data_IF_643126196726
#
_entry.id   IF_643126196726
#
_cell.length_a   1.000
_cell.length_b   1.000
_cell.length_c   1.000
_cell.angle_alpha   90.00
_cell.angle_beta   90.00
_cell.angle_gamma   90.00
#
_symmetry.space_group_name_H-M   'P 1'
#
loop_
_entity.id
_entity.type
_entity.pdbx_description
1 polymer ?
#
# COMPACT_ATOMS: atom_id res chain seq x y z
N UNK A 1 -26.90 -19.92 -67.75
CA UNK A 1 -26.19 -19.59 -66.31
C UNK A 1 -26.73 -19.67 -65.36
N UNK A 2 -26.01 -20.01 -64.17
CA UNK A 2 -26.45 -20.21 -62.55
C UNK A 2 -25.40 -19.46 -61.77
N UNK A 3 -25.52 -18.19 -61.48
CA UNK A 3 -25.13 -17.86 -60.58
C UNK A 3 -25.16 -18.18 -58.85
N UNK A 4 -24.30 -19.09 -58.59
CA UNK A 4 -24.08 -19.26 -57.12
C UNK A 4 -23.50 -17.66 -56.53
N UNK A 5 -24.64 -17.28 -55.70
CA UNK A 5 -23.94 -15.82 -54.53
C UNK A 5 -23.03 -16.71 -53.45
N UNK A 6 -22.18 -16.73 -53.26
CA UNK A 6 -21.46 -17.17 -52.11
C UNK A 6 -21.29 -16.17 -51.10
N UNK A 7 -22.18 -16.59 -49.93
CA UNK A 7 -22.37 -15.87 -48.70
C UNK A 7 -21.56 -15.89 -47.86
N UNK A 8 -20.45 -15.13 -47.66
CA UNK A 8 -19.32 -15.48 -46.87
C UNK A 8 -19.38 -14.56 -45.62
N UNK A 9 -19.85 -15.89 -44.61
CA UNK A 9 -19.93 -15.40 -43.48
C UNK A 9 -18.74 -14.91 -43.03
N UNK A 10 -18.52 -13.46 -42.64
CA UNK A 10 -17.57 -13.25 -41.55
C UNK A 10 -17.95 -13.67 -40.47
N UNK A 11 -17.56 -14.63 -39.60
CA UNK A 11 -17.39 -15.16 -38.22
C UNK A 11 -16.63 -13.81 -37.36
N UNK A 12 -17.60 -12.62 -37.13
CA UNK A 12 -16.77 -11.75 -35.83
C UNK A 12 -16.70 -12.27 -34.84
N UNK A 13 -15.03 -12.43 -34.82
CA UNK A 13 -14.15 -13.14 -33.52
C UNK A 13 -14.56 -11.74 -32.29
N UNK A 14 -15.82 -11.95 -31.69
CA UNK A 14 -16.03 -10.94 -30.34
C UNK A 14 -14.97 -11.55 -29.32
N UNK A 15 -13.70 -11.18 -29.61
CA UNK A 15 -12.62 -11.08 -28.50
C UNK A 15 -13.79 -11.27 -26.61
N UNK A 16 -13.92 -12.40 -26.47
CA UNK A 16 -14.50 -12.34 -25.16
C UNK A 16 -13.15 -11.19 -23.93
N UNK A 17 -13.25 -9.94 -24.17
CA UNK A 17 -12.82 -9.26 -23.13
C UNK A 17 -13.50 -9.72 -21.64
N UNK A 18 -12.79 -10.94 -20.86
CA UNK A 18 -13.38 -11.97 -20.13
C UNK A 18 -13.73 -11.06 -19.25
N UNK A 19 -15.18 -10.65 -18.71
CA UNK A 19 -15.80 -10.15 -17.35
C UNK A 19 -14.74 -10.29 -16.31
N UNK A 20 -14.50 -9.71 -15.70
CA UNK A 20 -13.35 -10.17 -14.00
C UNK A 20 -14.69 -9.49 -12.94
N UNK A 21 -14.99 -10.65 -12.14
CA UNK A 21 -15.24 -10.01 -10.40
C UNK A 21 -14.13 -9.21 -9.95
N UNK A 22 -14.59 -7.87 -10.05
CA UNK A 22 -13.43 -6.99 -8.97
C UNK A 22 -14.34 -6.67 -7.90
N UNK A 23 -13.06 -6.39 -6.92
CA UNK A 23 -13.56 -6.14 -5.62
C UNK A 23 -12.60 -4.78 -5.20
N UNK A 24 -13.57 -3.59 -4.80
CA UNK A 24 -13.20 -2.46 -5.09
C UNK A 24 -13.12 -2.38 -3.61
N UNK A 25 -12.12 -1.40 -2.58
CA UNK A 25 -12.22 -0.88 -1.13
C UNK A 25 -11.30 -0.01 -1.15
N UNK A 26 -10.88 1.48 0.05
CA UNK A 26 -10.61 1.80 0.70
C UNK A 26 -10.18 2.20 1.91
N UNK A 27 -9.46 3.11 2.37
CA UNK A 27 -9.51 3.35 4.18
C UNK A 27 -10.41 4.95 3.80
N UNK A 28 -10.42 5.91 2.73
CA UNK A 28 -11.00 7.02 3.22
C UNK A 28 -12.61 6.43 3.60
N UNK A 29 -13.32 5.40 2.92
CA UNK A 29 -14.50 5.64 3.11
C UNK A 29 -15.83 5.35 2.26
N UNK A 30 -16.60 4.27 2.08
CA UNK A 30 -17.36 3.78 1.08
C UNK A 30 -18.10 5.10 -0.03
N UNK A 31 -18.23 6.65 0.95
CA UNK A 31 -18.86 7.56 0.55
C UNK A 31 -17.73 8.48 -0.49
N UNK A 32 -16.68 8.84 -0.53
CA UNK A 32 -15.63 9.35 -0.85
C UNK A 32 -16.01 9.29 -2.61
N UNK A 33 -15.46 10.61 -3.11
CA UNK A 33 -15.54 10.58 -4.64
C UNK A 33 -14.29 9.64 -5.26
N UNK A 34 -13.13 9.40 -5.17
CA UNK A 34 -12.22 9.01 -5.62
C UNK A 34 -12.73 7.14 -6.17
N UNK A 35 -13.05 6.48 -4.61
CA UNK A 35 -13.45 5.36 -5.31
C UNK A 35 -14.74 4.86 -5.66
N UNK A 36 -15.49 5.89 -5.88
CA UNK A 36 -16.73 5.88 -6.68
C UNK A 36 -16.67 6.44 -8.36
N UNK A 37 -15.59 7.44 -8.02
CA UNK A 37 -15.03 7.56 -9.63
C UNK A 37 -14.08 6.53 -10.34
N UNK A 38 -13.26 5.74 -9.17
CA UNK A 38 -12.68 4.75 -9.88
C UNK A 38 -13.50 3.18 -10.01
N UNK A 39 -14.79 2.95 -9.14
CA UNK A 39 -15.52 1.96 -9.83
C UNK A 39 -16.59 2.09 -10.87
N UNK A 40 -17.03 3.08 -11.18
CA UNK A 40 -17.28 3.95 -12.10
C UNK A 40 -16.44 3.29 -14.02
N UNK A 41 -15.31 3.70 -13.72
CA UNK A 41 -14.25 3.87 -14.91
C UNK A 41 -14.17 2.08 -14.82
N UNK A 42 -14.24 1.43 -13.57
CA UNK A 42 -14.01 0.06 -13.96
C UNK A 42 -15.16 -0.92 -14.37
N UNK A 43 -16.26 -0.19 -13.99
CA UNK A 43 -17.83 -0.50 -14.20
C UNK A 43 -17.66 -0.34 -16.02
N UNK A 44 -17.54 0.55 -16.46
CA UNK A 44 -17.49 1.53 -17.50
C UNK A 44 -16.44 0.24 -18.56
N UNK A 45 -15.62 -0.64 -18.43
CA UNK A 45 -14.66 -1.62 -18.86
C UNK A 45 -15.69 -2.82 -19.33
N UNK A 46 -16.76 -2.68 -18.54
CA UNK A 46 -17.65 -4.30 -18.57
C UNK A 46 -17.19 -5.28 -17.54
N UNK A 47 -16.63 -4.96 -16.54
CA UNK A 47 -16.28 -5.88 -15.25
C UNK A 47 -17.34 -5.65 -14.53
N UNK A 48 -17.32 -7.40 -13.73
CA UNK A 48 -18.48 -7.22 -12.33
C UNK A 48 -17.86 -6.52 -11.43
N UNK A 49 -17.56 -4.99 -11.30
CA UNK A 49 -17.30 -4.74 -9.72
C UNK A 49 -18.19 -4.36 -8.84
N UNK A 50 -17.89 -4.70 -7.89
CA UNK A 50 -18.43 -4.63 -6.03
C UNK A 50 -17.33 -3.45 -5.40
N UNK A 51 -18.30 -2.44 -4.74
CA UNK A 51 -17.19 -2.18 -3.58
C UNK A 51 -17.60 -2.33 -2.38
N UNK A 52 -17.16 -2.97 -1.49
CA UNK A 52 -16.81 -3.02 -0.14
C UNK A 52 -16.12 -2.28 1.09
N UNK A 53 -16.36 -1.12 1.63
CA UNK A 53 -15.22 -0.05 2.07
C UNK A 53 -15.80 0.27 3.37
N UNK A 54 -15.44 1.27 4.25
CA UNK A 54 -15.44 1.67 5.34
C UNK A 54 -16.81 2.72 5.51
N UNK A 55 -17.67 2.62 6.48
CA UNK A 55 -18.88 3.62 6.42
C UNK A 55 -17.70 4.56 7.19
N UNK A 56 -16.31 5.41 7.55
CA UNK A 56 -16.04 6.49 7.50
C UNK A 56 -14.51 6.33 7.21
N UNK A 57 -13.52 7.53 7.29
CA UNK A 57 -12.00 7.26 7.41
C UNK A 57 -11.59 6.79 8.18
N UNK A 58 -10.64 5.33 7.88
CA UNK A 58 -9.78 5.20 8.30
C UNK A 58 -8.22 5.08 8.38
N UNK A 59 -8.29 6.08 7.77
CA UNK A 59 -6.14 6.15 7.53
C UNK A 59 -5.32 6.32 8.79
N UNK A 60 -4.54 5.08 8.24
CA UNK A 60 -3.23 5.16 9.93
C UNK A 60 -3.85 4.16 10.30
N UNK A 61 -4.80 3.36 9.46
CA UNK A 61 -5.14 1.83 10.65
C UNK A 61 -4.21 0.88 10.13
N UNK A 62 -2.74 0.79 8.89
CA UNK A 62 -2.51 0.21 8.88
C UNK A 62 -3.16 -1.24 8.24
N UNK A 63 -2.37 -2.30 8.59
CA UNK A 63 -2.84 -4.03 8.32
C UNK A 63 -3.48 -4.69 9.42
N UNK A 64 -4.37 -3.24 10.54
CA UNK A 64 -5.24 -3.74 11.59
C UNK A 64 -6.77 -4.06 11.32
N UNK A 65 -7.01 -5.58 11.55
CA UNK A 65 -8.43 -6.08 11.64
C UNK A 65 -8.95 -5.39 12.94
N UNK A 66 -10.18 -4.56 12.61
CA UNK A 66 -11.24 -4.40 13.77
C UNK A 66 -12.60 -4.91 12.98
N UNK A 67 -13.48 -5.49 13.67
CA UNK A 67 -14.78 -5.98 13.44
C UNK A 67 -15.81 -4.98 14.56
N UNK A 68 -16.43 -4.65 13.97
CA UNK A 68 -17.57 -3.78 14.62
C UNK A 68 -17.98 -5.43 15.90
N UNK A 69 -18.65 -4.30 17.27
CA UNK A 69 -19.16 -5.38 18.23
C UNK A 69 -20.74 -5.05 18.26
N UNK A 70 -21.13 -3.74 17.02
CA UNK A 70 -22.04 -3.38 17.41
C UNK A 70 -23.31 -3.84 16.29
N UNK A 71 -24.23 -4.44 16.47
CA UNK A 71 -24.77 -4.79 15.11
C UNK A 71 -25.66 -3.55 14.33
N UNK A 72 -25.51 -2.56 15.04
CA UNK A 72 -25.96 -1.29 14.35
C UNK A 72 -25.20 -0.44 14.51
N UNK A 73 -25.26 0.55 13.44
CA UNK A 73 -24.41 1.83 13.05
C UNK A 73 -24.57 2.69 14.62
N UNK A 74 -23.51 3.30 15.53
CA UNK A 74 -23.68 4.19 16.99
C UNK A 74 -23.67 5.69 16.24
N UNK A 75 -23.42 5.89 15.15
CA UNK A 75 -22.94 7.24 14.28
C UNK A 75 -23.55 7.20 13.06
N UNK A 76 -23.79 8.75 12.50
CA UNK A 76 -24.12 8.35 10.78
C UNK A 76 -22.68 8.23 9.77
N UNK A 77 -22.74 7.62 8.99
CA UNK A 77 -21.82 7.11 8.01
C UNK A 77 -21.28 8.45 7.42
N UNK A 78 -19.85 8.86 7.24
CA UNK A 78 -19.19 10.41 6.23
C UNK A 78 -20.47 10.67 5.55
N UNK A 79 -20.43 11.72 5.67
CA UNK A 79 -21.37 12.77 4.79
C UNK A 79 -22.85 12.42 4.87
N UNK A 80 -23.04 11.92 5.97
CA UNK A 80 -24.72 11.82 6.32
C UNK A 80 -25.16 10.55 5.91
N UNK A 81 -24.73 9.58 4.62
CA UNK A 81 -25.08 9.01 3.74
C UNK A 81 -26.22 7.59 4.19
N UNK A 82 -25.84 7.01 5.51
CA UNK A 82 -26.73 6.37 6.30
C UNK A 82 -26.69 6.61 7.56
N UNK A 83 -27.63 6.59 8.19
CA UNK A 83 -28.09 6.85 9.49
C UNK A 83 -27.65 5.92 10.81
N UNK A 84 -27.13 6.70 11.50
CA UNK A 84 -27.38 5.99 13.03
C UNK A 84 -28.32 5.60 13.64
N UNK A 85 -28.44 3.62 13.77
CA UNK A 85 -29.46 3.02 14.06
C UNK A 85 -29.59 2.16 12.86
N UNK A 86 -28.90 2.34 11.61
CA UNK A 86 -29.59 1.10 10.31
C UNK A 86 -28.49 0.25 10.98
N UNK A 87 -28.22 -0.78 10.39
CA UNK A 87 -27.16 -2.30 10.36
C UNK A 87 -25.97 -1.92 9.79
N UNK A 88 -25.11 -2.00 10.81
CA UNK A 88 -23.53 -2.60 10.60
C UNK A 88 -23.30 -2.72 9.44
N UNK A 89 -23.57 -3.47 8.58
CA UNK A 89 -23.15 -3.79 7.49
C UNK A 89 -24.64 -3.63 6.65
N UNK A 90 -24.57 -2.99 4.83
CA UNK A 90 -25.27 -2.74 4.10
C UNK A 90 -24.80 -2.26 3.01
N UNK A 91 -25.94 -1.72 1.94
CA UNK A 91 -25.85 -1.54 0.44
C UNK A 91 -25.63 0.23 0.77
N UNK A 92 -24.98 0.58 -0.16
CA UNK A 92 -25.33 2.16 -0.87
C UNK A 92 -27.09 2.21 -0.73
N UNK A 93 -27.32 3.42 -0.97
CA UNK A 93 -28.96 3.65 -1.09
C UNK A 93 -29.31 3.71 -2.31
N UNK A 94 -28.37 3.74 -3.76
CA UNK A 94 -28.90 4.14 -4.79
C UNK A 94 -27.67 3.27 -5.81
N UNK A 95 -26.61 2.29 -5.14
CA UNK A 95 -26.66 1.17 -6.06
C UNK A 95 -26.29 -0.41 -5.02
N UNK A 96 -26.76 -1.28 -5.44
CA UNK A 96 -26.61 -2.92 -4.66
C UNK A 96 -25.55 -3.07 -4.63
N UNK A 97 -24.39 -3.25 -5.20
CA UNK A 97 -23.06 -3.76 -6.06
C UNK A 97 -22.26 -2.48 -4.89
N UNK A 98 -22.91 -1.03 -4.35
CA UNK A 98 -21.68 -0.92 -3.35
C UNK A 98 -22.19 -1.30 -1.96
N UNK A 99 -21.31 -1.54 -0.65
CA UNK A 99 -21.55 -1.81 0.17
C UNK A 99 -20.74 -1.18 1.04
N UNK A 100 -21.16 -1.00 2.44
CA UNK A 100 -20.51 -0.10 4.06
C UNK A 100 -20.41 -1.42 4.70
N UNK A 101 -19.72 -1.36 5.30
CA UNK A 101 -19.12 -2.08 6.75
C UNK A 101 -18.39 -1.81 7.57
N UNK A 102 -19.17 -1.35 9.02
CA UNK A 102 -18.18 -0.70 9.82
C UNK A 102 -17.17 -1.76 10.74
N UNK A 103 -15.59 -0.94 9.85
CA UNK A 103 -15.15 -1.28 10.66
C UNK A 103 -13.38 -1.28 9.74
N UNK A 104 -12.15 -1.65 9.82
CA UNK A 104 -11.13 -1.56 9.28
C UNK A 104 -11.05 -1.75 8.02
N UNK A 105 -10.12 -1.20 7.20
CA UNK A 105 -10.18 -1.73 5.62
C UNK A 105 -10.01 -3.21 5.44
N UNK A 106 -8.59 -3.77 5.95
CA UNK A 106 -8.83 -5.51 6.01
C UNK A 106 -10.12 -6.20 6.22
N UNK A 107 -10.78 -5.44 7.43
CA UNK A 107 -11.88 -6.19 8.00
C UNK A 107 -13.08 -5.84 6.50
N UNK A 108 -12.88 -5.29 5.93
CA UNK A 108 -13.75 -4.91 5.12
C UNK A 108 -14.01 -6.02 3.86
N UNK A 109 -12.51 -5.82 3.18
CA UNK A 109 -12.07 -6.93 2.30
C UNK A 109 -12.51 -8.76 3.29
N UNK A 110 -11.85 -9.22 4.37
CA UNK A 110 -12.56 -10.29 5.26
C UNK A 110 -14.05 -10.36 4.91
N UNK A 111 -14.88 -9.28 5.48
CA UNK A 111 -16.29 -9.21 4.98
C UNK A 111 -16.67 -9.34 3.46
N UNK A 112 -16.25 -8.75 3.20
CA UNK A 112 -16.26 -8.48 1.30
C UNK A 112 -16.49 -10.21 0.78
N UNK A 113 -15.12 -10.88 1.20
CA UNK A 113 -14.67 -12.71 0.74
C UNK A 113 -15.54 -13.31 1.35
N UNK A 114 -15.74 -13.38 2.69
CA UNK A 114 -16.21 -14.61 3.54
C UNK A 114 -17.49 -14.60 3.48
N UNK A 115 -18.27 -13.23 3.48
CA UNK A 115 -19.94 -12.86 3.62
C UNK A 115 -20.50 -12.23 2.22
N UNK A 116 -20.46 -11.40 1.74
CA UNK A 116 -21.18 -10.20 0.81
C UNK A 116 -20.81 -10.91 -0.73
N UNK A 117 -19.55 -10.84 -1.15
CA UNK A 117 -19.88 -12.03 -2.40
C UNK A 117 -20.15 -12.95 -2.88
N UNK A 118 -19.98 -13.77 -1.54
CA UNK A 118 -20.33 -15.41 -1.82
C UNK A 118 -22.11 -14.98 -1.64
N UNK A 119 -22.55 -14.44 -1.05
CA UNK A 119 -23.91 -14.27 -0.37
C UNK A 119 -25.13 -13.70 -1.18
N UNK A 120 -24.71 -12.58 -1.51
CA UNK A 120 -25.21 -11.61 -2.42
C UNK A 120 -24.65 -11.17 -3.91
N UNK A 121 -23.48 -11.36 -4.56
CA UNK A 121 -23.06 -11.46 -5.68
C UNK A 121 -22.07 -13.10 -6.38
N UNK A 122 -22.75 -14.12 -5.65
CA UNK A 122 -22.64 -15.68 -6.48
C UNK A 122 -20.86 -15.69 -7.01
N UNK A 123 -19.75 -14.80 -6.28
CA UNK A 123 -18.65 -14.62 -6.20
C UNK A 123 -17.62 -15.44 -5.21
N UNK A 124 -17.55 -16.58 -5.63
CA UNK A 124 -16.61 -17.31 -4.01
C UNK A 124 -15.43 -16.76 -4.09
N UNK A 125 -14.75 -15.98 -5.12
CA UNK A 125 -13.51 -15.14 -4.68
C UNK A 125 -13.51 -14.52 -6.04
N UNK A 126 -13.24 -13.13 -5.63
CA UNK A 126 -13.07 -12.16 -6.65
C UNK A 126 -11.25 -12.57 -7.48
N UNK A 127 -11.02 -12.05 -8.76
CA UNK A 127 -10.29 -12.05 -9.81
C UNK A 127 -9.20 -11.31 -9.47
N UNK A 128 -10.17 -9.98 -8.74
CA UNK A 128 -8.64 -8.73 -8.78
C UNK A 128 -9.55 -8.42 -7.07
N UNK A 129 -8.73 -7.60 -6.70
CA UNK A 129 -8.63 -6.74 -5.53
C UNK A 129 -7.95 -5.19 -5.59
N UNK A 130 -8.95 -3.98 -5.85
CA UNK A 130 -8.38 -2.54 -6.06
C UNK A 130 -8.64 -1.79 -5.04
N UNK A 131 -7.70 -1.46 -4.20
CA UNK A 131 -7.72 -0.30 -2.99
C UNK A 131 -7.39 1.12 -3.44
N UNK A 132 -8.52 1.57 -2.76
CA UNK A 132 -7.77 3.12 -3.34
C UNK A 132 -8.91 3.85 -4.28
N UNK A 133 -8.77 4.74 -5.12
CA UNK A 133 -7.40 5.50 -5.19
C UNK A 133 -7.41 6.30 -3.17
N UNK A 134 -6.59 7.00 -2.90
CA UNK A 134 -6.60 7.37 -0.95
C UNK A 134 -6.27 8.39 -1.68
N UNK A 135 -7.28 9.06 -0.35
CA UNK A 135 -6.93 10.67 -0.59
C UNK A 135 -5.45 10.82 0.25
N UNK A 136 -4.38 11.60 -0.48
CA UNK A 136 -2.95 10.71 -0.03
C UNK A 136 -2.17 10.16 -0.49
N UNK A 137 -0.60 10.32 -0.37
CA UNK A 137 0.21 9.46 -0.67
C UNK A 137 0.72 8.27 0.36
N UNK A 138 0.96 7.12 -0.37
CA UNK A 138 1.49 5.80 0.70
C UNK A 138 3.11 5.75 -0.02
N UNK A 139 4.09 6.30 0.61
CA UNK A 139 5.19 6.02 -0.18
C UNK A 139 6.22 4.93 0.63
N UNK A 140 6.74 4.11 -0.11
CA UNK A 140 7.98 3.20 0.72
C UNK A 140 7.55 2.52 1.81
N UNK A 141 8.01 1.68 2.22
CA UNK A 141 7.53 0.98 3.28
C UNK A 141 7.22 0.81 4.15
N UNK A 142 7.30 2.38 4.79
CA UNK A 142 6.84 2.77 6.27
C UNK A 142 5.79 3.56 6.42
N UNK A 143 5.14 4.24 5.63
CA UNK A 143 4.16 4.67 5.40
C UNK A 143 2.97 3.66 4.86
N UNK A 144 3.82 2.92 4.14
CA UNK A 144 2.76 1.17 3.42
C UNK A 144 2.57 0.55 4.71
N UNK A 145 3.24 0.24 6.15
CA UNK A 145 2.55 -0.23 7.23
C UNK A 145 1.81 0.13 7.97
N UNK A 146 1.64 1.94 7.37
CA UNK A 146 0.55 2.56 8.23
C UNK A 146 -0.76 2.43 7.69
N UNK A 147 -0.80 2.62 6.22
CA UNK A 147 -1.66 2.49 5.20
C UNK A 147 -3.06 1.64 5.73
N UNK A 148 -4.14 2.10 5.45
CA UNK A 148 -5.09 0.96 5.58
C UNK A 148 -5.67 1.08 4.08
N UNK A 149 -5.23 1.52 3.32
CA UNK A 149 -5.02 1.28 1.68
C UNK A 149 -4.64 0.13 1.22
N UNK A 150 -3.33 -0.05 1.83
CA UNK A 150 -2.22 -0.79 1.73
C UNK A 150 -2.75 -2.09 2.60
N UNK A 151 -3.28 -2.03 3.74
CA UNK A 151 -3.54 -3.03 5.08
C UNK A 151 -4.52 -3.76 4.07
N UNK A 152 -5.86 -3.05 3.47
CA UNK A 152 -6.34 -4.09 2.50
C UNK A 152 -6.14 -4.69 1.22
N UNK A 153 -5.03 -4.46 0.89
CA UNK A 153 -4.40 -4.54 -0.31
C UNK A 153 -3.42 -5.95 0.39
N UNK A 154 -3.14 -5.84 1.21
CA UNK A 154 -1.85 -7.02 1.74
C UNK A 154 -3.03 -7.92 2.48
N UNK A 155 -4.20 -7.61 3.07
CA UNK A 155 -5.26 -8.75 3.11
C UNK A 155 -5.67 -9.68 1.87
N UNK A 156 -5.76 -8.92 0.78
CA UNK A 156 -5.95 -9.68 -0.47
C UNK A 156 -4.76 -10.13 -0.79
N UNK A 157 -3.60 -10.03 -0.95
CA UNK A 157 -2.32 -11.14 -1.45
C UNK A 157 -2.36 -12.01 -0.65
N UNK A 158 -2.38 -11.80 0.67
CA UNK A 158 -2.33 -13.02 1.82
C UNK A 158 -3.31 -14.09 1.70
N UNK A 159 -5.00 -14.18 0.93
CA UNK A 159 -5.73 -14.46 0.34
C UNK A 159 -5.41 -15.12 -0.89
N UNK A 160 -4.44 -15.07 -1.36
CA UNK A 160 -3.81 -15.64 -2.74
C UNK A 160 -4.32 -15.13 -3.99
N UNK A 161 -5.11 -13.78 -3.53
CA UNK A 161 -5.79 -13.32 -4.52
C UNK A 161 -4.89 -12.35 -5.00
N UNK A 162 -4.72 -11.38 -6.14
CA UNK A 162 -4.09 -10.42 -6.77
C UNK A 162 -4.69 -9.13 -6.47
N UNK A 163 -3.96 -8.13 -5.82
CA UNK A 163 -4.22 -7.06 -5.53
C UNK A 163 -2.96 -5.90 -6.14
N UNK A 164 -4.04 -4.58 -6.38
CA UNK A 164 -3.10 -3.36 -6.57
C UNK A 164 -3.68 -2.35 -5.11
N UNK A 165 -3.31 -1.58 -4.98
CA UNK A 165 -3.40 -0.13 -4.05
C UNK A 165 -2.95 1.20 -4.93
N UNK A 166 -4.17 1.81 -4.94
CA UNK A 166 -3.87 3.60 -5.23
C UNK A 166 -3.75 4.26 -4.26
N UNK A 167 -2.95 5.39 -4.28
CA UNK A 167 -2.93 6.80 -3.48
C UNK A 167 -2.57 8.02 -4.10
N UNK A 168 -3.06 9.06 -3.97
CA UNK A 168 -2.78 10.09 -5.06
C UNK A 168 -3.12 11.40 -4.17
N UNK A 169 -1.80 12.68 -4.31
CA UNK A 169 -1.93 13.30 -4.10
C UNK A 169 -3.09 15.01 -3.75
N UNK A 170 -4.02 14.34 -3.29
CA UNK A 170 -5.12 15.58 -3.80
C UNK A 170 -5.33 16.11 -2.19
N UNK A 171 -5.85 17.12 -2.11
CA UNK A 171 -5.73 18.24 -1.59
C UNK A 171 -7.32 18.39 -0.20
N UNK A 172 -8.07 17.68 -1.07
CA UNK A 172 -9.60 17.71 -0.51
C UNK A 172 -10.01 16.08 -1.04
N UNK A 173 -10.69 15.76 0.13
CA UNK A 173 -11.65 14.60 0.07
C UNK A 173 -13.19 15.28 0.21
N UNK A 174 -13.75 14.70 -0.81
CA UNK A 174 -15.32 15.10 -1.32
C UNK A 174 -15.87 13.97 -1.00
N UNK A 175 -17.32 14.05 -1.30
CA UNK A 175 -18.51 13.33 -0.67
C UNK A 175 -18.50 12.89 -2.88
N UNK A 176 -18.91 11.63 -2.96
CA UNK A 176 -19.47 11.48 -4.32
C UNK A 176 -20.31 12.01 -5.33
N UNK A 177 -21.37 12.85 -4.50
CA UNK A 177 -22.34 13.38 -4.86
C UNK A 177 -22.09 14.83 -5.28
N UNK A 178 -20.98 15.44 -5.06
CA UNK A 178 -20.07 16.92 -5.42
C UNK A 178 -19.04 16.67 -6.34
N UNK A 179 -18.84 15.45 -7.13
CA UNK A 179 -18.07 15.18 -8.27
C UNK A 179 -18.15 16.42 -9.04
N UNK A 180 -17.34 17.07 -9.80
CA UNK A 180 -17.69 17.99 -11.25
C UNK A 180 -17.66 17.22 -12.33
N UNK A 181 -18.84 17.44 -13.29
CA UNK A 181 -18.64 16.87 -14.13
C UNK A 181 -17.15 18.25 -15.29
N UNK A 182 -16.88 18.95 -14.69
CA UNK A 182 -16.20 19.77 -15.12
C UNK A 182 -15.40 21.31 -14.13
N UNK A 183 -14.26 21.02 -13.62
CA UNK A 183 -13.85 22.25 -12.43
C UNK A 183 -13.77 23.72 -13.09
N UNK A 184 -13.36 24.57 -12.33
CA UNK A 184 -13.22 26.07 -12.44
C UNK A 184 -12.37 25.82 -13.95
N UNK A 185 -10.87 25.44 -13.88
CA UNK A 185 -10.05 25.66 -15.21
C UNK A 185 -10.91 24.36 -16.83
N UNK A 186 -11.84 24.03 -16.46
CA UNK A 186 -12.61 23.38 -17.91
C UNK A 186 -11.99 22.39 -18.23
N UNK A 187 -11.47 21.52 -17.22
CA UNK A 187 -10.86 20.07 -17.07
C UNK A 187 -12.22 18.91 -16.15
N UNK A 188 -11.81 18.04 -16.63
CA UNK A 188 -12.38 16.58 -15.41
C UNK A 188 -12.14 16.74 -14.17
N UNK A 189 -12.76 16.82 -13.12
CA UNK A 189 -12.50 16.69 -11.69
C UNK A 189 -10.95 15.79 -11.10
N UNK A 190 -10.08 16.03 -10.77
CA UNK A 190 -9.42 15.08 -9.95
C UNK A 190 -9.64 14.05 -9.70
N UNK A 191 -11.05 14.20 -8.96
CA UNK A 191 -11.59 12.39 -8.50
C UNK A 191 -11.99 11.62 -9.79
N UNK A 192 -12.28 12.32 -10.91
CA UNK A 192 -12.38 11.49 -12.22
C UNK A 192 -11.46 11.17 -12.76
N UNK A 193 -10.23 11.71 -12.92
CA UNK A 193 -8.90 11.49 -13.53
C UNK A 193 -8.09 10.52 -12.69
N UNK A 194 -8.26 10.29 -11.29
CA UNK A 194 -7.73 9.55 -10.80
C UNK A 194 -7.98 7.93 -10.98
N UNK A 195 -9.50 7.97 -10.61
CA UNK A 195 -10.50 6.96 -10.98
C UNK A 195 -9.92 6.09 -12.60
N UNK A 196 -9.90 6.82 -13.32
CA UNK A 196 -9.54 6.90 -14.77
C UNK A 196 -8.11 6.01 -15.05
N UNK A 197 -7.30 6.59 -14.16
CA UNK A 197 -5.86 6.54 -14.29
C UNK A 197 -5.89 4.95 -13.88
N UNK A 198 -6.21 4.86 -12.66
CA UNK A 198 -6.04 3.47 -11.86
C UNK A 198 -6.78 2.61 -12.50
N UNK A 199 -7.99 2.95 -12.85
CA UNK A 199 -8.93 1.69 -13.78
C UNK A 199 -8.14 1.21 -14.91
N UNK A 200 -7.18 2.78 -15.95
CA UNK A 200 -7.00 1.78 -17.25
C UNK A 200 -5.62 1.11 -16.86
N UNK A 201 -4.52 1.87 -15.60
CA UNK A 201 -3.31 0.43 -14.98
C UNK A 201 -4.32 -0.51 -14.81
N UNK A 202 -4.97 -0.79 -14.39
CA UNK A 202 -6.25 -2.14 -13.46
C UNK A 202 -5.67 -3.40 -15.27
N UNK A 203 -6.81 -2.60 -16.30
CA UNK A 203 -7.40 -2.77 -17.65
C UNK A 203 -6.50 -3.05 -18.43
N UNK A 204 -4.83 -2.57 -18.38
CA UNK A 204 -3.52 -2.88 -19.49
C UNK A 204 -3.16 -4.40 -18.45
N UNK A 205 -3.23 -4.20 -17.34
CA UNK A 205 -2.83 -5.84 -16.68
C UNK A 205 -3.40 -6.90 -17.25
N UNK A 206 -4.86 -6.69 -17.23
CA UNK A 206 -6.05 -7.36 -17.49
C UNK A 206 -6.01 -7.88 -18.79
N UNK A 207 -5.63 -7.24 -19.95
CA UNK A 207 -5.54 -7.20 -20.98
C UNK A 207 -4.53 -7.99 -21.35
N UNK A 208 -2.86 -7.63 -21.58
CA UNK A 208 -2.02 -8.31 -21.07
C UNK A 208 -1.64 -10.09 -20.22
N UNK A 209 -2.52 -10.06 -19.30
CA UNK A 209 -2.70 -11.21 -18.70
C UNK A 209 -3.62 -12.08 -19.45
N UNK A 210 -4.30 -11.52 -20.55
CA UNK A 210 -5.61 -12.49 -21.54
C UNK A 210 -4.83 -12.81 -22.16
N UNK A 211 -4.15 -12.13 -22.93
CA UNK A 211 -3.53 -12.04 -23.65
C UNK A 211 -2.40 -13.27 -24.00
N UNK A 212 -1.66 -12.86 -23.16
CA UNK A 212 -0.45 -14.40 -22.72
C UNK A 212 -1.01 -15.46 -22.41
N UNK A 213 -2.48 -15.83 -21.75
CA UNK A 213 -2.95 -17.10 -20.70
C UNK A 213 -2.17 -17.26 -19.34
N UNK A 214 -1.74 -16.15 -18.78
CA UNK A 214 -1.10 -15.87 -17.99
C UNK A 214 -2.13 -15.58 -16.64
N UNK A 215 -1.75 -15.50 -15.48
CA UNK A 215 -2.17 -15.06 -14.31
C UNK A 215 -2.22 -13.76 -14.02
N UNK A 216 -2.82 -12.94 -13.82
CA UNK A 216 -2.82 -11.36 -13.43
C UNK A 216 -1.52 -10.86 -12.76
N UNK A 217 -1.18 -11.47 -11.25
CA UNK A 217 -0.10 -11.44 -10.69
C UNK A 217 0.72 -13.22 -10.56
N UNK A 218 1.89 -13.10 -10.07
CA UNK A 218 2.06 -14.40 -8.85
C UNK A 218 1.40 -14.25 -7.90
N UNK A 219 0.94 -15.91 -7.09
CA UNK A 219 0.68 -15.80 -5.80
C UNK A 219 1.79 -15.35 -4.73
N UNK A 220 1.41 -13.88 -3.73
CA UNK A 220 2.22 -13.50 -2.53
C UNK A 220 2.86 -12.11 -3.13
N UNK A 221 2.16 -11.72 -4.37
CA UNK A 221 2.96 -10.24 -4.77
C UNK A 221 1.50 -9.29 -5.39
N UNK A 222 1.83 -7.84 -5.17
CA UNK A 222 0.62 -7.02 -5.30
C UNK A 222 1.50 -5.94 -5.54
N UNK A 223 0.86 -4.96 -6.36
CA UNK A 223 1.26 -3.41 -6.77
C UNK A 223 0.90 -2.54 -6.05
N UNK A 224 1.49 -1.36 -5.60
CA UNK A 224 1.67 0.17 -5.18
C UNK A 224 1.88 0.95 -6.51
N UNK A 225 0.58 2.13 -6.07
CA UNK A 225 0.50 3.10 -7.46
C UNK A 225 0.43 4.11 -6.52
N UNK A 226 1.44 5.40 -7.29
CA UNK A 226 0.86 6.62 -6.18
C UNK A 226 0.89 7.13 -7.31
N UNK A 227 -0.47 8.11 -7.45
CA UNK A 227 -0.52 9.13 -8.23
C UNK A 227 -0.09 10.78 -7.96
N UNK A 228 0.44 11.17 -9.15
CA UNK A 228 0.82 12.85 -8.34
C UNK A 228 -0.34 13.90 -7.92
N UNK A 229 0.45 14.83 -7.17
CA UNK A 229 -0.89 15.89 -7.43
C UNK A 229 -1.65 16.11 -8.97
N UNK A 230 -2.61 16.12 -9.29
CA UNK A 230 -3.69 16.54 -10.02
C UNK A 230 -3.97 17.91 -10.34
N UNK A 231 -3.75 18.56 -11.02
CA UNK A 231 -4.47 19.92 -11.10
C UNK A 231 -4.95 20.72 -12.04
N UNK A 232 -6.07 19.65 -12.14
CA UNK A 232 -7.10 19.65 -13.00
C UNK A 232 -8.55 21.39 -12.25
N UNK A 233 -8.37 21.31 -10.51
CA UNK A 233 -8.80 22.28 -10.29
C UNK A 233 -8.43 23.59 -10.96
N UNK A 234 -7.29 24.13 -10.87
CA UNK A 234 -6.71 25.17 -11.18
C UNK A 234 -5.93 25.29 -12.63
N UNK A 235 -5.47 24.33 -13.75
CA UNK A 235 -4.81 24.28 -14.49
C UNK A 235 -4.86 23.31 -15.09
N UNK A 236 -4.15 22.58 -16.40
CA UNK A 236 -3.51 21.68 -16.88
C UNK A 236 -2.29 20.78 -16.51
N UNK A 237 -1.49 21.35 -15.96
CA UNK A 237 0.19 21.16 -16.19
C UNK A 237 -0.12 19.47 -15.11
N UNK A 238 -0.79 18.44 -14.55
CA UNK A 238 -0.75 17.54 -14.39
C UNK A 238 -2.24 16.94 -14.51
N UNK A 239 -2.56 16.21 -15.42
CA UNK A 239 -4.32 15.51 -16.12
C UNK A 239 -3.86 14.01 -16.58
N UNK A 240 -2.63 14.18 -16.69
CA UNK A 240 -2.34 12.59 -17.51
C UNK A 240 -0.31 12.64 -17.06
N UNK A 241 -0.63 12.40 -16.02
CA UNK A 241 0.88 11.55 -15.81
C UNK A 241 1.42 10.63 -15.89
N UNK A 242 2.23 9.77 -16.33
CA UNK A 242 3.18 8.57 -17.04
C UNK A 242 3.09 7.78 -16.07
N UNK A 243 3.37 6.15 -16.08
CA UNK A 243 3.27 6.30 -15.10
C UNK A 243 4.99 5.40 -15.31
N UNK A 244 5.48 5.33 -13.75
CA UNK A 244 7.07 4.80 -14.05
C UNK A 244 6.87 4.05 -12.92
N UNK A 245 8.29 2.84 -13.81
CA UNK A 245 7.98 1.87 -12.55
C UNK A 245 9.39 1.99 -11.51
N UNK A 246 8.93 1.67 -10.23
CA UNK A 246 9.73 2.63 -9.30
C UNK A 246 9.67 1.03 -8.49
N UNK A 247 10.70 1.02 -7.48
CA UNK A 247 10.82 0.49 -5.80
C UNK A 247 10.59 0.97 -4.86
N UNK A 248 10.07 0.60 -3.88
CA UNK A 248 9.57 1.11 -2.58
C UNK A 248 10.25 2.25 -1.73
N UNK A 249 11.97 1.47 -1.23
CA UNK A 249 12.83 1.78 -1.36
C UNK A 249 13.60 2.66 -2.12
N UNK A 250 14.57 3.63 -1.79
CA UNK A 250 15.46 4.36 -2.39
C UNK A 250 14.87 5.88 -2.13
N UNK A 251 15.18 6.59 -1.11
CA UNK A 251 14.80 7.96 -0.66
C UNK A 251 13.49 8.16 -0.17
N UNK A 252 13.19 6.14 0.52
CA UNK A 252 12.16 6.61 0.95
C UNK A 252 11.95 7.22 2.77
N UNK A 253 11.20 7.81 3.04
CA UNK A 253 11.15 8.15 4.50
C UNK A 253 10.47 7.22 5.56
N UNK A 254 10.96 7.51 6.94
CA UNK A 254 10.30 6.89 7.87
C UNK A 254 10.14 8.15 8.91
N UNK A 255 9.15 8.26 9.99
CA UNK A 255 8.87 9.11 10.53
C UNK A 255 9.58 9.22 11.75
N UNK A 256 10.26 10.60 12.34
CA UNK A 256 11.19 10.52 13.21
C UNK A 256 10.11 11.92 13.76
N UNK A 257 10.30 11.66 15.21
CA UNK A 257 9.44 12.43 16.26
C UNK A 257 10.38 14.01 16.27
N UNK A 258 9.63 14.74 16.42
CA UNK A 258 10.13 16.32 16.42
C UNK A 258 8.97 16.80 17.41
N UNK A 259 10.33 17.63 18.51
CA UNK A 259 9.30 18.34 20.00
C UNK A 259 9.89 19.50 19.77
N UNK A 260 8.94 20.80 19.92
CA UNK A 260 8.11 21.62 19.88
C UNK A 260 8.58 21.91 20.95
N UNK A 261 9.65 22.88 21.80
CA UNK A 261 10.48 23.30 23.32
C UNK A 261 9.06 24.63 23.43
N UNK A 262 8.79 25.09 22.55
CA UNK A 262 7.51 26.27 22.58
C UNK A 262 6.01 25.98 23.03
N UNK A 263 5.59 24.95 22.37
CA UNK A 263 4.84 23.95 22.63
C UNK A 263 4.51 23.16 23.92
N UNK A 264 5.86 22.78 23.72
CA UNK A 264 5.68 21.31 24.62
C UNK A 264 5.08 19.91 24.10
N UNK A 265 5.39 19.95 22.88
CA UNK A 265 4.08 19.14 21.74
C UNK A 265 5.17 18.48 20.87
N UNK A 266 4.80 17.41 20.67
CA UNK A 266 5.99 16.93 19.39
C UNK A 266 4.62 16.67 18.29
N UNK A 267 5.40 16.73 17.28
CA UNK A 267 4.90 16.37 16.07
C UNK A 267 5.62 15.76 15.32
N UNK A 268 5.60 15.07 14.12
CA UNK A 268 6.30 13.93 13.03
C UNK A 268 7.79 15.14 12.19
N UNK A 269 8.61 14.29 11.77
CA UNK A 269 9.17 14.88 10.22
C UNK A 269 9.95 13.25 9.70
N UNK A 270 9.54 13.69 8.53
CA UNK A 270 10.50 12.88 7.79
C UNK A 270 11.61 12.75 7.74
N UNK A 271 12.95 11.31 8.07
CA UNK A 271 14.10 11.45 8.39
C UNK A 271 14.08 9.98 6.89
N UNK A 272 14.94 10.46 5.87
CA UNK A 272 15.89 9.44 5.31
C UNK A 272 16.69 8.45 5.80
N UNK A 273 16.46 7.16 6.29
CA UNK A 273 17.61 6.15 7.07
C UNK A 273 17.55 5.15 6.48
N UNK A 274 19.18 4.84 6.61
CA UNK A 274 19.32 3.79 5.92
C UNK A 274 18.91 2.21 6.24
N UNK A 275 18.31 1.95 7.43
CA UNK A 275 17.41 0.62 7.59
C UNK A 275 16.82 0.64 6.15
N UNK A 276 15.28 1.30 6.47
CA UNK A 276 14.16 1.35 5.20
C UNK A 276 15.16 1.62 3.68
N UNK A 277 16.33 2.28 3.21
CA UNK A 277 16.68 2.32 2.64
C UNK A 277 17.85 1.05 1.90
N UNK A 278 17.85 0.39 2.22
CA UNK A 278 19.18 -0.85 2.37
C UNK A 278 18.54 -1.79 1.01
N UNK A 279 19.14 -1.91 -0.15
CA UNK A 279 18.30 -3.07 -1.03
C UNK A 279 18.71 -4.22 -0.66
N UNK A 280 18.16 -4.81 0.23
CA UNK A 280 17.81 -6.66 0.63
C UNK A 280 17.44 -7.01 -0.62
N UNK A 281 15.85 -6.80 -0.73
CA UNK A 281 15.95 -7.56 -2.37
C UNK A 281 15.04 -7.03 -2.98
N UNK A 282 14.84 -7.34 -4.64
CA UNK A 282 14.25 -6.13 -5.68
C UNK A 282 15.09 -5.87 -6.45
N UNK A 283 14.89 -5.12 -7.71
CA UNK A 283 15.88 -4.46 -8.42
C UNK A 283 16.06 -2.85 -7.58
N UNK A 284 17.19 -3.13 -7.41
CA UNK A 284 17.95 -1.76 -6.88
C UNK A 284 18.56 -0.75 -8.37
N UNK A 285 18.29 -1.08 -8.96
CA UNK A 285 18.11 -0.18 -10.37
C UNK A 285 17.39 0.76 -10.60
N UNK A 286 16.27 0.70 -10.04
CA UNK A 286 14.57 1.30 -10.34
C UNK A 286 14.84 2.29 -9.01
N UNK A 287 14.41 3.50 -9.93
CA UNK A 287 14.07 4.82 -8.96
C UNK A 287 13.08 4.70 -7.89
N UNK A 288 13.31 5.54 -6.58
CA UNK A 288 12.38 5.15 -5.44
C UNK A 288 10.98 5.85 -5.27
N UNK A 289 9.96 5.56 -5.21
CA UNK A 289 8.70 6.27 -4.85
C UNK A 289 8.70 7.72 -5.08
N UNK A 290 9.20 8.30 -3.52
CA UNK A 290 9.35 9.79 -3.34
C UNK A 290 10.16 10.50 -4.37
N UNK A 291 10.86 9.73 -4.75
CA UNK A 291 12.05 10.78 -5.69
C UNK A 291 10.80 11.00 -7.11
N UNK A 292 10.04 9.92 -7.75
CA UNK A 292 8.96 10.11 -8.92
C UNK A 292 8.44 11.05 -8.52
N UNK A 293 7.45 11.10 -7.30
CA UNK A 293 6.26 11.99 -6.67
C UNK A 293 6.85 13.26 -6.74
N UNK A 294 7.94 13.50 -5.90
CA UNK A 294 8.63 14.72 -5.94
C UNK A 294 9.45 15.38 -7.15
N UNK A 295 9.70 14.81 -8.31
CA UNK A 295 9.88 15.15 -9.83
C UNK A 295 8.51 15.74 -10.42
N UNK A 296 7.65 15.95 -9.68
CA UNK A 296 6.52 16.47 -10.22
C UNK A 296 5.95 15.56 -11.28
N UNK A 297 4.32 15.53 -11.63
CA UNK A 297 3.21 15.26 -12.77
C UNK A 297 4.26 13.56 -13.39
N UNK A 298 4.34 12.51 -12.51
CA UNK A 298 4.73 11.16 -12.64
C UNK A 298 4.33 10.35 -11.85
N UNK A 299 3.46 8.94 -11.68
CA UNK A 299 3.03 8.00 -11.04
C UNK A 299 3.88 7.00 -11.09
N UNK A 300 4.27 6.96 -9.67
CA UNK A 300 4.79 5.51 -9.05
C UNK A 300 4.39 4.12 -9.30
N UNK A 301 4.83 3.01 -9.86
CA UNK A 301 4.53 1.89 -9.90
C UNK A 301 5.41 0.90 -9.87
N UNK A 302 5.39 0.59 -7.97
CA UNK A 302 6.35 -0.83 -7.29
C UNK A 302 5.62 -1.76 -7.29
N UNK A 303 6.14 -3.02 -7.90
CA UNK A 303 5.84 -4.03 -7.58
C UNK A 303 5.99 -4.26 -6.03
N UNK A 304 5.42 -4.91 -4.98
CA UNK A 304 6.21 -5.72 -3.78
C UNK A 304 5.98 -7.53 -3.16
N UNK A 305 6.22 -7.82 -2.79
CA UNK A 305 5.71 -9.28 -2.59
C UNK A 305 5.59 -9.32 -0.96
N UNK A 306 4.83 -10.19 0.07
CA UNK A 306 4.47 -11.12 1.35
C UNK A 306 5.54 -11.47 1.64
N UNK A 307 6.59 -11.65 1.48
CA UNK A 307 7.65 -12.47 1.74
C UNK A 307 8.72 -11.62 2.79
N UNK A 308 7.92 -12.40 4.04
CA UNK A 308 8.99 -12.29 5.33
C UNK A 308 10.00 -12.47 5.24
N UNK A 309 10.57 -13.90 5.24
CA UNK A 309 11.98 -14.33 5.44
C UNK A 309 12.97 -13.54 4.62
N UNK A 310 13.94 -13.28 5.71
CA UNK A 310 15.48 -12.69 5.73
C UNK A 310 15.73 -13.49 4.29
N UNK A 311 16.77 -13.11 3.17
CA UNK A 311 16.84 -13.63 2.17
C UNK A 311 18.27 -14.30 2.23
N UNK A 312 18.16 -15.53 1.80
CA UNK A 312 19.42 -16.51 2.40
C UNK A 312 20.56 -16.23 1.42
N UNK A 313 20.66 -16.10 0.24
CA UNK A 313 21.46 -15.32 -0.78
C UNK A 313 21.05 -15.29 -2.08
N UNK A 314 20.11 -15.75 -2.50
CA UNK A 314 19.31 -16.30 -3.86
C UNK A 314 19.07 -15.33 -4.07
N UNK A 315 18.60 -13.86 -3.44
CA UNK A 315 17.62 -12.50 -4.42
C UNK A 315 18.88 -11.48 -4.19
N UNK A 316 20.06 -11.46 -4.49
CA UNK A 316 21.24 -10.22 -4.68
C UNK A 316 21.60 -9.65 -3.46
N UNK A 317 22.81 -9.38 -3.17
CA UNK A 317 23.88 -8.42 -2.71
C UNK A 317 23.69 -9.19 -0.43
N UNK A 318 24.19 -10.40 -0.51
CA UNK A 318 24.80 -10.10 0.71
C UNK A 318 24.99 -11.31 1.72
N UNK A 319 25.75 -12.13 2.21
CA UNK A 319 25.81 -13.26 3.52
C UNK A 319 25.48 -12.86 4.97
N UNK A 320 24.74 -11.66 4.78
CA UNK A 320 24.32 -10.76 6.12
C UNK A 320 23.18 -12.45 6.96
N UNK A 321 22.44 -12.59 6.33
CA UNK A 321 21.59 -14.11 7.31
C UNK A 321 22.11 -15.15 7.46
N UNK A 322 23.15 -15.54 6.50
CA UNK A 322 24.15 -16.31 6.59
C UNK A 322 25.16 -16.18 7.80
N UNK A 323 25.58 -14.77 7.78
CA UNK A 323 26.21 -14.69 9.19
C UNK A 323 26.16 -14.24 10.38
N UNK A 324 24.48 -13.97 10.01
CA UNK A 324 23.44 -13.71 11.66
C UNK A 324 23.49 -14.76 12.24
N UNK A 325 22.92 -15.60 11.14
CA UNK A 325 22.57 -16.85 11.59
C UNK A 325 24.05 -18.02 12.17
N UNK A 326 25.04 -17.86 11.76
CA UNK A 326 26.19 -18.44 12.28
C UNK A 326 26.24 -17.22 13.76
N UNK A 327 26.20 -16.70 13.68
CA UNK A 327 26.77 -15.80 15.63
C UNK A 327 25.62 -16.65 16.09
N UNK A 328 24.74 -17.11 15.82
CA UNK A 328 23.61 -17.71 16.79
C UNK A 328 24.03 -19.53 17.30
N UNK A 329 25.02 -19.82 16.30
CA UNK A 329 25.52 -21.22 16.71
C UNK A 329 26.74 -21.04 18.00
N UNK A 330 26.93 -22.21 18.45
CA UNK A 330 25.63 -23.72 18.77
C UNK A 330 24.68 -23.75 19.11
N UNK A 331 23.65 -22.14 19.94
CA UNK A 331 22.69 -22.47 20.33
C UNK A 331 21.70 -22.44 19.71
N UNK A 332 21.58 -21.75 18.55
CA UNK A 332 20.02 -21.81 17.69
C UNK A 332 20.64 -22.44 16.59
N UNK A 333 20.35 -23.65 16.06
CA UNK A 333 20.77 -24.98 15.59
C UNK A 333 19.83 -25.69 14.14
N UNK A 334 20.63 -25.59 12.99
CA UNK A 334 19.61 -26.14 12.37
C UNK A 334 18.71 -27.41 12.39
N UNK A 335 17.73 -27.92 11.98
CA UNK A 335 17.02 -28.93 12.31
C UNK A 335 17.28 -30.33 11.88
N UNK A 336 18.39 -30.57 11.07
CA UNK A 336 19.12 -31.53 10.96
C UNK A 336 20.15 -31.97 11.59
N UNK A 337 20.61 -31.27 12.48
CA UNK A 337 21.60 -31.16 13.43
C UNK A 337 21.78 -33.04 13.95
N UNK A 338 23.02 -33.35 13.76
CA UNK A 338 22.89 -34.83 14.51
C UNK A 338 22.73 -34.98 15.96
N UNK A 339 23.09 -33.66 17.08
CA UNK A 339 23.26 -33.90 18.16
C UNK A 339 22.74 -32.43 18.64
N UNK A 340 21.18 -31.82 19.06
CA UNK A 340 21.04 -30.57 19.23
C UNK A 340 21.10 -30.63 20.73
N UNK A 341 21.73 -29.25 20.76
CA UNK A 341 22.34 -29.49 22.44
C UNK A 341 20.90 -27.72 22.90
N UNK A 342 21.05 -28.51 24.02
CA UNK A 342 19.84 -28.06 24.85
C UNK A 342 20.22 -26.07 25.05
N UNK A 343 19.02 -25.04 24.92
CA UNK A 343 19.18 -23.65 25.34
C UNK A 343 20.18 -23.67 26.41
N UNK A 344 19.84 -23.82 27.49
CA UNK A 344 20.30 -23.42 28.80
C UNK A 344 22.17 -24.16 28.66
N UNK A 345 22.17 -24.98 27.89
CA UNK A 345 23.52 -25.90 28.47
C UNK A 345 24.26 -25.02 26.96
N UNK A 346 23.69 -24.22 26.00
CA UNK A 346 24.55 -24.20 24.81
C UNK A 346 25.84 -23.11 24.88
N UNK A 347 26.03 -22.63 25.88
CA UNK A 347 26.62 -21.01 26.42
C UNK A 347 27.85 -21.60 26.93
N UNK A 348 28.07 -23.04 27.40
CA UNK A 348 29.04 -24.04 28.13
C UNK A 348 30.16 -24.16 26.54
N UNK A 349 31.37 -23.35 26.75
CA UNK A 349 32.11 -23.56 25.64
C UNK A 349 32.45 -24.79 25.38
N UNK A 350 32.02 -25.27 23.98
CA UNK A 350 32.61 -26.30 23.67
C UNK A 350 33.82 -26.19 23.29
N UNK A 351 34.88 -27.52 23.61
CA UNK A 351 35.96 -27.48 23.68
C UNK A 351 36.62 -28.14 22.16
N UNK A 352 37.47 -26.92 21.66
CA UNK A 352 37.90 -26.94 20.20
C UNK A 352 38.30 -28.53 19.81
N UNK A 353 38.41 -28.75 18.62
CA UNK A 353 39.15 -29.54 17.78
C UNK A 353 39.77 -28.64 16.56
N UNK A 354 41.02 -27.94 16.64
CA UNK A 354 42.19 -28.46 16.70
C UNK A 354 42.21 -29.38 14.79
N UNK A 355 43.30 -28.61 13.68
CA UNK A 355 44.60 -28.07 13.78
C UNK A 355 44.88 -27.42 12.36
N UNK A 356 45.53 -26.54 12.11
CA UNK A 356 46.81 -26.21 12.53
C UNK A 356 47.30 -25.08 11.84
N UNK A 357 48.58 -24.42 12.35
CA UNK A 357 49.43 -22.98 12.14
C UNK A 357 49.20 -21.89 11.44
N UNK A 358 49.68 -20.66 11.41
CA UNK A 358 51.04 -20.67 12.57
C UNK A 358 51.04 -19.14 12.80
N UNK A 359 52.45 -18.47 13.97
CA UNK A 359 52.34 -17.67 14.64
C UNK A 359 53.01 -17.09 13.59
N UNK A 360 52.89 -15.19 14.05
CA UNK A 360 53.23 -14.58 15.28
C UNK A 360 52.53 -12.93 15.18
N UNK A 361 52.89 -12.09 16.83
CA UNK A 361 53.44 -12.20 17.52
C UNK A 361 54.02 -10.86 18.18
N UNK A 362 53.16 -10.57 19.11
CA UNK A 362 53.51 -9.42 19.67
C UNK A 362 53.17 -8.14 19.60
N UNK A 363 52.68 -6.78 20.40
CA UNK A 363 52.74 -6.65 21.77
C UNK A 363 52.31 -4.89 22.41
N UNK A 364 51.81 -5.38 23.39
CA UNK A 364 51.37 -4.08 24.41
C UNK A 364 51.27 -2.28 24.00
N UNK A 365 50.47 -1.90 24.69
CA UNK A 365 49.86 -1.30 25.47
C UNK A 365 50.44 0.28 24.85
N UNK A 366 50.20 1.71 25.45
CA UNK A 366 48.93 2.19 26.16
C UNK A 366 48.77 3.77 25.97
N UNK A 367 48.50 4.37 25.65
CA UNK A 367 47.77 5.75 26.67
C UNK A 367 46.74 6.40 25.97
N UNK A 368 45.84 6.90 26.40
CA UNK A 368 44.93 8.16 26.81
C UNK A 368 45.97 9.47 26.39
N UNK A 369 44.76 10.98 25.48
CA UNK A 369 45.08 12.50 25.28
C UNK A 369 44.31 12.89 24.69
N UNK A 370 42.90 13.41 25.20
CA UNK A 370 41.94 14.95 25.50
C UNK A 370 41.90 15.67 24.22
N UNK A 371 40.65 15.79 23.96
CA UNK A 371 40.33 17.05 23.23
C UNK A 371 40.51 18.55 23.88
N UNK A 372 39.85 19.89 23.05
CA UNK A 372 40.41 20.16 21.84
C UNK A 372 40.34 21.98 21.41
N UNK A 373 40.38 22.40 21.06
CA UNK A 373 39.09 23.50 20.75
C UNK A 373 38.46 24.03 19.38
N UNK A 374 38.24 24.86 19.36
CA UNK A 374 37.14 25.08 17.53
C UNK A 374 37.42 26.64 16.90
N UNK A 375 36.95 26.71 15.73
CA UNK A 375 36.48 27.94 14.85
C UNK A 375 36.77 27.38 13.57
N UNK A 376 36.13 28.03 12.54
CA UNK A 376 35.01 29.40 12.72
C UNK A 376 34.33 29.12 11.17
N UNK A 377 33.16 29.91 10.76
CA UNK A 377 32.89 30.20 9.69
C UNK A 377 31.70 29.67 8.80
N UNK A 378 30.49 30.03 8.23
CA UNK A 378 29.50 29.82 7.46
C UNK A 378 29.08 30.58 6.16
N UNK A 379 28.23 31.21 5.57
CA UNK A 379 26.97 30.48 5.11
C UNK A 379 26.92 29.94 3.44
N UNK A 380 26.13 29.34 2.47
CA UNK A 380 24.97 29.57 1.66
C UNK A 380 24.06 28.62 1.29
N UNK A 381 22.91 29.47 1.56
CA UNK A 381 21.72 28.88 1.19
C UNK A 381 21.13 29.10 -0.02
N UNK A 382 20.60 27.90 -0.26
CA UNK A 382 19.52 27.73 -1.58
C UNK A 382 18.02 27.80 -0.66
N UNK A 383 16.88 28.53 -1.73
CA UNK A 383 15.58 28.54 -1.73
C UNK A 383 14.44 27.21 -1.73
N UNK A 384 14.06 26.54 -0.67
CA UNK A 384 13.23 25.54 -1.18
C UNK A 384 11.51 26.50 -1.27
N UNK A 385 10.59 26.55 -2.01
CA UNK A 385 9.64 26.99 -2.04
C UNK A 385 8.39 25.49 -1.13
N UNK A 386 7.25 26.69 -1.09
CA UNK A 386 6.49 25.70 0.55
C UNK A 386 5.92 24.37 0.22
N UNK A 387 6.99 23.05 1.04
CA UNK A 387 5.62 21.77 0.58
C UNK A 387 4.52 21.99 1.39
N UNK A 388 3.30 21.35 0.97
CA UNK A 388 2.10 21.22 1.61
C UNK A 388 2.04 20.56 2.15
N UNK A 389 1.82 20.83 3.50
CA UNK A 389 1.09 20.53 5.02
C UNK A 389 0.35 19.30 5.02
N UNK A 390 1.26 18.20 5.13
CA UNK A 390 0.49 17.06 4.92
C UNK A 390 -0.62 16.99 6.29
N UNK A 391 -1.20 18.18 7.29
CA UNK A 391 -1.72 17.75 8.64
C UNK A 391 -3.08 17.10 8.47
N UNK A 392 -2.71 15.77 9.16
CA UNK A 392 -4.06 14.82 9.31
C UNK A 392 -4.64 15.42 9.84
N UNK A 393 -5.85 15.70 8.66
CA UNK A 393 -7.60 15.69 9.91
C UNK A 393 -8.04 14.94 10.71
N UNK A 394 -7.40 14.58 11.82
CA UNK A 394 -8.12 14.04 12.53
C UNK A 394 -9.29 14.80 12.98
N UNK A 395 -10.30 14.58 12.32
CA UNK A 395 -11.48 15.38 13.02
C UNK A 395 -11.58 14.45 14.48
N UNK A 396 -11.87 15.54 15.55
CA UNK A 396 -11.64 15.28 16.62
C UNK A 396 -13.43 14.55 17.39
N UNK A 397 -13.44 13.53 16.98
CA UNK A 397 -15.06 12.95 17.29
C UNK A 397 -14.66 12.38 18.87
N UNK A 398 -14.98 13.32 19.86
CA UNK A 398 -14.31 13.06 21.33
C UNK A 398 -15.60 11.65 21.15
N UNK A 399 -15.48 10.58 21.88
CA UNK A 399 -15.95 9.90 22.76
C UNK A 399 -15.10 9.62 24.09
N UNK A 400 -15.31 9.67 25.09
CA UNK A 400 -14.94 8.90 26.06
C UNK A 400 -14.88 7.68 25.92
N UNK A 401 -14.39 6.58 26.63
CA UNK A 401 -14.19 5.01 26.92
C UNK A 401 -12.91 4.24 27.27
N UNK A 402 -12.52 3.95 28.30
CA UNK A 402 -11.59 3.41 28.97
C UNK A 402 -12.02 1.85 28.88
N UNK A 403 -11.37 1.10 27.87
CA UNK A 403 -11.35 -0.20 28.55
C UNK A 403 -9.71 -0.97 28.31
N UNK A 404 -8.94 -0.65 29.58
CA UNK A 404 -8.78 -2.30 30.34
C UNK A 404 -8.56 -3.39 29.60
N UNK A 405 -7.15 -3.61 29.57
CA UNK A 405 -6.82 -5.27 28.82
C UNK A 405 -7.62 -5.91 29.70
N UNK A 406 -8.62 -7.10 28.90
CA UNK A 406 -7.91 -8.50 29.36
C UNK A 406 -8.14 -9.54 28.30
N UNK A 407 -6.96 -9.95 27.90
CA UNK A 407 -6.96 -11.64 27.41
C UNK A 407 -7.31 -11.81 25.97
#
# INVERSE_FOLDING_TARGET
MHFRSLITATAALASAANCLNILITNDDGFGVSNIREFYKAVKAFGHNAYIVASTSNQSGTGGTVVFTTAKNLTADTEFGIVKAGAPSVGTDPNDSHIWYYNGTPSACVQVALDYILPTFANVTTPDLVLSGPNYGWNLGPFLYTLSGTMGATYTAVERGIPAIAYSGGYSVQTPYFQVNSTTAAGLKDPATIAGQLSANLAQQLILNAAATGSKLMPVGYGISVNLPYITSFTNSSCVDPPFIQTRMTSGADVDGAAYNATSGLFTYKNIVDAGLNTCINGDCSLPGETNILNAGCQSSVSVFAVDYDAPTSVCGQGSATSSLRALLQPLVQDANSTNLIGGLNGTSAAPGTGNATATTGGGTSSSTGTLPPASTSAPVSSVAGPMVDFSWVAVAGGMMLGALWNR
#
